data_IF_566497606132
#
_entry.id   IF_566497606132
#
_cell.length_a   1.000
_cell.length_b   1.000
_cell.length_c   1.000
_cell.angle_alpha   90.00
_cell.angle_beta   90.00
_cell.angle_gamma   90.00
#
_symmetry.space_group_name_H-M   'P 1'
#
loop_
_entity.id
_entity.type
_entity.pdbx_description
1 polymer ?
#
# COMPACT_ATOMS: atom_id res chain seq x y z
N UNK A 1 -39.36 -23.81 9.46
CA UNK A 1 -40.01 -25.09 9.54
C UNK A 1 -41.44 -25.53 9.58
N UNK A 2 -42.57 -24.79 8.70
CA UNK A 2 -43.48 -25.03 9.54
C UNK A 2 -44.34 -25.15 7.82
N UNK A 3 -44.89 -26.49 8.34
CA UNK A 3 -45.65 -27.20 7.53
C UNK A 3 -46.89 -27.07 7.09
N UNK A 4 -47.46 -27.18 6.10
CA UNK A 4 -48.55 -26.74 5.21
C UNK A 4 -49.02 -27.84 4.98
N UNK A 5 -50.17 -28.13 5.00
CA UNK A 5 -51.16 -29.53 5.15
C UNK A 5 -51.27 -29.40 3.51
N UNK A 6 -50.94 -30.83 3.23
CA UNK A 6 -50.65 -30.81 1.48
C UNK A 6 -51.44 -32.05 1.57
N UNK A 7 -52.96 -32.07 1.91
CA UNK A 7 -53.71 -33.60 1.92
C UNK A 7 -55.32 -33.27 1.44
N UNK A 8 -55.97 -31.82 1.70
CA UNK A 8 -57.03 -31.78 0.84
C UNK A 8 -57.38 -31.20 -0.56
N UNK A 9 -56.13 -30.28 -1.34
CA UNK A 9 -56.48 -29.70 -2.02
C UNK A 9 -56.19 -29.91 -3.42
N UNK A 10 -55.90 -31.52 -3.56
CA UNK A 10 -55.86 -31.85 -5.27
C UNK A 10 -57.28 -32.46 -5.35
N UNK A 11 -58.43 -32.67 -4.51
CA UNK A 11 -59.45 -33.35 -4.50
C UNK A 11 -60.46 -32.60 -5.48
N UNK A 12 -60.54 -31.15 -5.85
CA UNK A 12 -61.61 -30.43 -6.00
C UNK A 12 -61.74 -30.26 -7.44
N UNK A 13 -60.68 -29.88 -8.23
CA UNK A 13 -60.47 -30.23 -9.14
C UNK A 13 -60.70 -31.43 -10.60
N UNK A 14 -60.40 -32.23 -9.78
CA UNK A 14 -60.37 -34.01 -9.39
C UNK A 14 -61.43 -34.36 -9.44
N UNK A 15 -62.28 -34.01 -8.43
CA UNK A 15 -63.80 -34.51 -8.41
C UNK A 15 -64.38 -33.62 -8.94
N UNK A 16 -64.44 -32.76 -9.51
CA UNK A 16 -65.59 -32.10 -11.06
C UNK A 16 -65.08 -32.71 -12.52
N UNK A 17 -64.19 -32.47 -12.80
CA UNK A 17 -63.53 -33.10 -14.10
C UNK A 17 -63.89 -34.69 -13.75
N UNK A 18 -64.01 -36.03 -12.56
CA UNK A 18 -64.56 -37.02 -12.18
C UNK A 18 -65.87 -36.88 -12.39
N UNK A 19 -67.09 -35.84 -11.84
CA UNK A 19 -68.27 -36.22 -12.14
C UNK A 19 -68.74 -35.46 -13.43
N UNK A 20 -67.67 -34.91 -14.05
CA UNK A 20 -68.09 -34.19 -15.73
C UNK A 20 -68.35 -35.57 -16.15
N UNK A 21 -66.68 -36.73 -16.27
CA UNK A 21 -66.58 -37.63 -16.74
C UNK A 21 -67.66 -39.24 -16.25
N UNK A 22 -67.95 -38.70 -15.23
CA UNK A 22 -69.12 -40.04 -14.50
C UNK A 22 -70.78 -39.54 -15.10
N UNK A 23 -70.83 -38.10 -15.76
CA UNK A 23 -72.37 -37.46 -16.28
C UNK A 23 -72.02 -37.85 -18.13
N UNK A 24 -70.77 -37.84 -18.28
CA UNK A 24 -70.55 -38.09 -19.61
C UNK A 24 -70.84 -40.12 -19.87
N UNK A 25 -70.26 -40.66 -19.25
CA UNK A 25 -70.33 -42.14 -19.49
C UNK A 25 -71.72 -42.49 -18.91
N UNK A 26 -73.02 -41.87 -18.05
CA UNK A 26 -74.50 -42.17 -17.94
C UNK A 26 -74.85 -41.88 -19.04
N UNK A 27 -74.72 -40.44 -19.79
CA UNK A 27 -75.12 -40.07 -21.32
C UNK A 27 -74.70 -40.95 -22.27
N UNK A 28 -73.42 -41.63 -22.26
CA UNK A 28 -73.44 -42.74 -23.28
C UNK A 28 -73.45 -43.72 -23.24
N UNK A 29 -73.20 -44.53 -22.11
CA UNK A 29 -73.60 -45.69 -21.78
C UNK A 29 -74.28 -46.57 -21.43
N UNK A 30 -75.18 -45.90 -20.47
CA UNK A 30 -76.15 -46.28 -19.53
C UNK A 30 -77.64 -45.98 -20.03
N UNK A 31 -77.98 -44.86 -21.00
CA UNK A 31 -79.17 -44.34 -21.97
C UNK A 31 -79.77 -45.67 -22.66
N UNK A 32 -80.71 -45.87 -22.73
CA UNK A 32 -81.70 -46.48 -23.26
C UNK A 32 -81.48 -45.84 -24.96
N UNK A 33 -80.83 -46.68 -25.90
CA UNK A 33 -80.97 -45.94 -27.13
C UNK A 33 -82.45 -46.32 -28.09
N UNK A 34 -83.28 -45.43 -27.96
CA UNK A 34 -84.78 -46.08 -28.82
C UNK A 34 -84.64 -46.32 -30.36
N UNK A 35 -84.83 -47.27 -30.86
CA UNK A 35 -84.85 -47.62 -31.90
C UNK A 35 -85.52 -46.42 -33.00
N UNK A 36 -84.73 -46.36 -34.18
CA UNK A 36 -85.11 -45.54 -35.56
C UNK A 36 -85.49 -44.14 -35.21
N UNK A 37 -84.83 -43.64 -34.06
CA UNK A 37 -85.32 -42.46 -33.35
C UNK A 37 -83.93 -41.94 -33.25
N UNK A 38 -83.00 -42.29 -33.18
CA UNK A 38 -81.75 -41.44 -32.73
C UNK A 38 -81.90 -40.96 -30.70
N UNK A 39 -82.55 -41.09 -30.33
CA UNK A 39 -82.54 -40.55 -29.14
C UNK A 39 -82.39 -41.36 -27.90
N UNK A 40 -81.69 -41.35 -26.61
CA UNK A 40 -81.46 -42.20 -25.83
C UNK A 40 -82.54 -41.54 -24.65
N UNK A 41 -83.15 -42.55 -23.77
CA UNK A 41 -83.61 -42.15 -22.75
C UNK A 41 -82.89 -42.80 -21.78
N UNK A 42 -82.72 -41.66 -20.76
CA UNK A 42 -81.90 -41.11 -19.70
C UNK A 42 -83.03 -40.79 -18.37
N UNK A 43 -82.79 -41.36 -17.36
CA UNK A 43 -83.21 -41.35 -15.91
C UNK A 43 -83.22 -39.91 -15.85
N UNK A 44 -83.86 -39.21 -15.73
CA UNK A 44 -84.08 -37.43 -15.39
C UNK A 44 -83.68 -37.41 -13.74
N UNK A 45 -83.82 -38.09 -12.90
CA UNK A 45 -83.68 -37.98 -11.29
C UNK A 45 -82.17 -38.49 -11.08
N UNK A 46 -81.58 -39.57 -11.76
CA UNK A 46 -79.90 -39.44 -11.70
C UNK A 46 -79.09 -38.87 -12.75
N UNK A 47 -79.35 -37.81 -13.53
CA UNK A 47 -79.04 -36.97 -14.36
C UNK A 47 -79.17 -35.91 -13.21
N UNK A 48 -80.13 -35.33 -12.58
CA UNK A 48 -80.25 -33.97 -11.79
C UNK A 48 -79.24 -34.09 -10.74
N UNK A 49 -79.09 -35.48 -10.47
CA UNK A 49 -78.02 -35.49 -8.86
C UNK A 49 -77.16 -35.29 -9.20
N UNK A 50 -76.46 -35.72 -10.68
CA UNK A 50 -74.90 -35.61 -10.85
C UNK A 50 -74.65 -34.32 -11.02
N UNK A 51 -75.77 -33.89 -11.80
CA UNK A 51 -75.41 -32.24 -12.49
C UNK A 51 -75.41 -31.10 -11.06
N UNK A 52 -76.41 -31.68 -10.33
CA UNK A 52 -76.55 -30.86 -8.95
C UNK A 52 -74.97 -31.10 -7.96
N UNK A 53 -74.56 -32.46 -8.64
CA UNK A 53 -72.92 -32.41 -7.28
C UNK A 53 -71.87 -31.72 -8.44
N UNK A 54 -71.67 -31.68 -9.73
CA UNK A 54 -70.85 -30.42 -10.58
C UNK A 54 -71.41 -29.41 -10.18
N UNK A 55 -72.29 -28.75 -10.12
CA UNK A 55 -72.55 -27.41 -9.58
C UNK A 55 -72.21 -26.88 -8.44
N UNK A 56 -72.10 -27.86 -7.25
CA UNK A 56 -71.77 -27.77 -5.83
C UNK A 56 -70.11 -27.83 -5.81
N UNK A 57 -69.53 -28.33 -6.92
CA UNK A 57 -67.78 -28.65 -6.94
C UNK A 57 -67.41 -27.76 -7.75
N UNK A 58 -67.99 -27.09 -8.60
CA UNK A 58 -67.24 -25.76 -9.91
C UNK A 58 -67.16 -24.44 -8.55
N UNK A 59 -67.91 -24.24 -7.40
CA UNK A 59 -67.14 -22.95 -6.40
C UNK A 59 -66.27 -23.04 -5.91
N UNK A 60 -65.49 -24.49 -5.47
CA UNK A 60 -64.63 -24.79 -5.00
C UNK A 60 -63.66 -24.85 -5.57
N UNK A 61 -63.70 -25.18 -6.67
CA UNK A 61 -62.37 -25.17 -7.62
C UNK A 61 -62.42 -24.30 -8.18
N UNK A 62 -63.44 -23.16 -8.52
CA UNK A 62 -62.74 -21.52 -8.74
C UNK A 62 -62.23 -20.82 -7.85
N UNK A 63 -62.51 -21.01 -6.34
CA UNK A 63 -61.92 -20.76 -5.74
C UNK A 63 -60.55 -20.97 -5.12
N UNK A 64 -60.10 -22.23 -5.64
CA UNK A 64 -59.11 -22.98 -5.77
C UNK A 64 -58.26 -21.86 -6.58
N UNK A 65 -58.58 -22.39 -7.62
CA UNK A 65 -57.71 -21.64 -9.35
C UNK A 65 -57.32 -19.91 -8.70
N UNK A 66 -58.36 -19.75 -7.98
CA UNK A 66 -58.50 -17.77 -7.68
C UNK A 66 -56.99 -17.67 -6.17
N UNK A 67 -57.12 -18.60 -5.40
CA UNK A 67 -56.09 -18.19 -4.55
C UNK A 67 -54.53 -18.81 -5.19
N UNK A 68 -54.53 -19.93 -6.16
CA UNK A 68 -52.93 -20.35 -6.73
C UNK A 68 -52.62 -18.70 -7.02
N UNK A 69 -53.05 -18.37 -8.20
CA UNK A 69 -53.21 -17.28 -8.90
C UNK A 69 -52.61 -16.11 -7.89
N UNK A 70 -53.08 -15.78 -6.88
CA UNK A 70 -52.91 -14.80 -5.64
C UNK A 70 -51.81 -15.31 -4.97
N UNK A 71 -51.83 -16.26 -4.84
CA UNK A 71 -50.38 -17.12 -4.30
C UNK A 71 -49.04 -16.90 -5.40
N UNK A 72 -49.48 -16.88 -6.70
CA UNK A 72 -48.30 -16.83 -7.81
C UNK A 72 -48.09 -15.39 -8.08
N UNK A 73 -48.88 -14.21 -7.62
CA UNK A 73 -48.96 -13.15 -7.86
C UNK A 73 -47.66 -12.23 -6.80
N UNK A 74 -48.12 -12.94 -5.69
CA UNK A 74 -47.23 -12.33 -4.33
C UNK A 74 -46.04 -13.33 -4.46
N UNK A 75 -45.82 -13.85 -5.33
CA UNK A 75 -44.70 -14.83 -5.14
C UNK A 75 -43.66 -14.13 -6.08
N UNK A 76 -44.45 -13.61 -7.01
CA UNK A 76 -43.71 -13.18 -8.38
C UNK A 76 -43.16 -11.16 -7.38
N UNK A 77 -44.15 -10.76 -6.75
CA UNK A 77 -43.78 -9.42 -6.01
C UNK A 77 -42.86 -9.70 -5.11
N UNK A 78 -42.73 -10.60 -4.61
CA UNK A 78 -41.71 -10.82 -3.67
C UNK A 78 -40.60 -11.46 -4.28
N UNK A 79 -40.43 -11.85 -5.54
CA UNK A 79 -38.96 -12.46 -6.19
C UNK A 79 -38.51 -10.88 -6.80
N UNK A 80 -39.69 -9.90 -7.26
CA UNK A 80 -38.74 -8.44 -8.20
C UNK A 80 -38.45 -7.97 -6.86
N UNK A 81 -39.15 -7.92 -5.83
CA UNK A 81 -38.66 -7.28 -4.84
C UNK A 81 -36.70 -7.31 -4.04
N UNK A 82 -37.18 -8.30 -3.71
CA UNK A 82 -35.61 -8.97 -3.40
C UNK A 82 -34.74 -9.47 -5.01
N UNK A 83 -35.31 -9.31 -6.10
CA UNK A 83 -34.06 -8.93 -7.03
C UNK A 83 -33.84 -7.29 -7.34
N UNK A 84 -34.74 -6.40 -6.86
CA UNK A 84 -34.53 -5.23 -7.12
C UNK A 84 -33.16 -4.92 -5.95
N UNK A 85 -33.87 -4.98 -4.46
CA UNK A 85 -32.70 -5.06 -3.61
C UNK A 85 -31.48 -6.01 -3.73
N UNK A 86 -31.67 -6.91 -4.12
CA UNK A 86 -30.14 -7.37 -4.60
C UNK A 86 -29.30 -6.49 -5.57
N UNK A 87 -29.64 -5.55 -6.83
CA UNK A 87 -29.47 -4.84 -7.86
C UNK A 87 -28.76 -3.72 -7.29
N UNK A 88 -29.56 -3.17 -5.72
CA UNK A 88 -29.02 -2.65 -5.46
C UNK A 88 -28.58 -2.39 -4.17
N UNK A 89 -27.77 -3.20 -3.55
CA UNK A 89 -27.03 -3.53 -2.75
C UNK A 89 -25.41 -3.78 -3.86
N UNK A 90 -25.59 -4.15 -4.74
CA UNK A 90 -24.56 -4.82 -5.67
C UNK A 90 -24.41 -2.99 -6.32
N UNK A 91 -25.05 -2.37 -6.55
CA UNK A 91 -24.49 -0.46 -7.28
C UNK A 91 -24.29 -0.52 -6.02
N UNK A 92 -24.89 -0.19 -4.72
CA UNK A 92 -23.80 0.32 -3.71
C UNK A 92 -22.50 0.08 -3.41
N UNK A 93 -22.50 -1.48 -3.54
CA UNK A 93 -21.39 -2.11 -3.18
C UNK A 93 -20.37 -1.85 -4.39
N UNK A 94 -20.25 -1.69 -5.72
CA UNK A 94 -19.53 -1.67 -6.62
C UNK A 94 -18.91 0.08 -6.43
N UNK A 95 -20.05 1.10 -5.89
CA UNK A 95 -19.90 2.48 -6.04
C UNK A 95 -18.82 2.82 -4.94
N UNK A 96 -18.83 1.67 -3.34
CA UNK A 96 -17.78 1.81 -2.21
C UNK A 96 -16.64 1.52 -3.26
N UNK A 97 -16.46 0.52 -3.73
CA UNK A 97 -15.19 -0.27 -4.14
C UNK A 97 -14.83 0.88 -5.00
N UNK A 98 -15.17 1.33 -6.33
CA UNK A 98 -14.55 2.61 -6.97
C UNK A 98 -14.29 3.73 -6.28
N UNK A 99 -14.54 4.08 -5.20
CA UNK A 99 -14.40 5.28 -4.44
C UNK A 99 -13.04 5.10 -3.96
N UNK A 100 -13.13 3.95 -2.82
CA UNK A 100 -12.06 3.48 -2.25
C UNK A 100 -10.94 2.93 -3.37
N UNK A 101 -10.60 2.24 -4.74
CA UNK A 101 -9.62 2.53 -5.43
C UNK A 101 -9.04 3.57 -6.09
N UNK A 102 -10.03 4.66 -6.35
CA UNK A 102 -9.61 6.18 -6.65
C UNK A 102 -9.15 6.99 -5.47
N UNK A 103 -9.69 6.97 -4.36
CA UNK A 103 -8.68 7.16 -3.15
C UNK A 103 -6.95 6.61 -3.36
N UNK A 104 -6.78 5.07 -3.19
CA UNK A 104 -5.59 4.47 -3.13
C UNK A 104 -4.75 4.82 -4.30
N UNK A 105 -5.29 5.20 -5.56
CA UNK A 105 -4.48 5.69 -6.30
C UNK A 105 -4.20 6.89 -6.69
N UNK A 106 -4.90 7.96 -5.98
CA UNK A 106 -4.82 9.01 -5.86
C UNK A 106 -3.78 8.66 -4.68
N UNK A 107 -3.84 8.30 -3.67
CA UNK A 107 -2.86 8.05 -2.27
C UNK A 107 -1.39 7.50 -3.49
N UNK A 108 -1.35 6.52 -4.42
CA UNK A 108 -0.33 6.10 -5.05
C UNK A 108 0.49 7.33 -5.54
N UNK A 109 -0.29 7.60 -6.68
CA UNK A 109 0.48 8.91 -7.27
C UNK A 109 0.72 10.30 -6.52
N UNK A 110 0.61 10.49 -5.39
CA UNK A 110 1.01 11.80 -4.58
C UNK A 110 2.18 10.75 -3.96
N UNK A 111 2.05 9.56 -3.03
CA UNK A 111 3.53 8.69 -2.74
C UNK A 111 4.13 8.48 -3.42
N UNK A 112 4.24 8.41 -4.68
CA UNK A 112 5.19 8.32 -5.90
C UNK A 112 6.03 9.99 -6.60
N UNK A 113 4.52 10.84 -6.27
CA UNK A 113 5.42 11.93 -6.19
C UNK A 113 6.30 12.69 -5.20
N UNK A 114 5.74 12.36 -4.22
CA UNK A 114 6.69 12.69 -2.57
C UNK A 114 8.34 12.13 -2.96
N UNK A 115 8.03 10.81 -3.38
CA UNK A 115 9.31 9.81 -3.76
C UNK A 115 10.17 10.30 -4.82
N UNK A 116 9.84 10.62 -5.46
CA UNK A 116 10.27 10.96 -6.55
C UNK A 116 10.85 13.08 -6.10
N UNK A 117 10.39 13.71 -5.23
CA UNK A 117 10.89 14.72 -4.95
C UNK A 117 11.74 14.64 -4.44
N UNK A 118 11.63 14.25 -2.72
CA UNK A 118 12.67 13.41 -1.70
C UNK A 118 14.27 12.61 -2.46
N UNK A 119 14.23 11.85 -3.65
CA UNK A 119 15.31 11.46 -4.52
C UNK A 119 15.87 12.26 -4.86
N UNK A 120 15.10 13.66 -6.02
CA UNK A 120 15.90 14.75 -6.65
C UNK A 120 16.25 15.66 -5.33
N UNK A 121 15.76 15.82 -3.93
CA UNK A 121 15.67 16.82 -3.28
C UNK A 121 17.64 15.89 -2.34
N UNK A 122 17.37 14.76 -2.09
CA UNK A 122 18.78 14.16 -1.28
C UNK A 122 19.62 13.94 -2.49
N UNK A 123 19.34 13.93 -3.74
CA UNK A 123 20.75 14.08 -4.53
C UNK A 123 21.52 15.01 -4.71
N UNK A 124 20.62 16.38 -4.99
CA UNK A 124 21.07 17.61 -4.80
C UNK A 124 21.50 18.30 -3.76
N UNK A 125 21.19 17.81 -2.48
CA UNK A 125 22.10 18.22 -1.33
C UNK A 125 23.69 17.35 -1.00
N UNK A 126 23.44 16.07 -1.85
CA UNK A 126 24.89 15.20 -1.94
C UNK A 126 25.49 16.10 -2.75
N UNK A 127 25.56 16.64 -4.01
CA UNK A 127 25.72 17.35 -5.05
C UNK A 127 26.97 18.42 -4.23
N UNK A 128 25.74 19.44 -3.61
CA UNK A 128 26.16 20.35 -2.33
C UNK A 128 27.07 19.88 -1.70
N UNK A 129 26.79 19.52 -0.42
CA UNK A 129 27.80 18.75 0.51
C UNK A 129 29.19 18.25 0.08
N UNK A 130 29.15 17.53 -1.18
CA UNK A 130 30.54 17.02 -1.93
C UNK A 130 31.09 18.54 -2.45
N UNK A 131 30.47 19.43 -3.18
CA UNK A 131 30.95 20.41 -3.45
C UNK A 131 31.62 21.69 -2.28
N UNK A 132 31.15 21.81 -0.96
CA UNK A 132 31.22 21.89 0.35
C UNK A 132 32.64 21.60 0.63
N UNK A 133 32.46 20.35 0.99
CA UNK A 133 33.62 19.44 1.27
C UNK A 133 34.89 19.60 0.33
N UNK A 134 34.87 20.00 -1.17
CA UNK A 134 35.59 20.00 -1.97
C UNK A 134 36.15 21.51 -1.77
N UNK A 135 35.83 22.02 -1.73
CA UNK A 135 35.99 23.67 -1.51
C UNK A 135 36.47 23.39 0.13
N UNK A 136 36.51 23.12 0.84
CA UNK A 136 36.62 23.49 2.55
C UNK A 136 38.52 22.08 2.20
N UNK A 137 38.54 21.10 1.52
CA UNK A 137 39.60 20.56 1.65
C UNK A 137 40.74 21.29 0.75
N UNK A 138 40.46 22.23 -0.30
CA UNK A 138 41.33 23.22 -1.29
C UNK A 138 41.68 24.10 -0.01
N UNK A 139 40.87 24.99 0.65
CA UNK A 139 41.03 25.80 1.42
C UNK A 139 42.24 25.20 2.69
N UNK A 140 41.87 24.27 2.99
CA UNK A 140 42.56 23.85 4.25
C UNK A 140 44.01 23.27 3.86
N UNK A 141 44.00 22.86 2.44
CA UNK A 141 45.32 22.66 1.76
C UNK A 141 46.10 23.75 1.42
N UNK A 142 45.22 25.17 0.84
CA UNK A 142 45.67 25.95 0.51
C UNK A 142 46.74 26.41 2.38
N UNK A 143 45.72 26.98 3.11
CA UNK A 143 46.46 27.28 4.32
C UNK A 143 47.55 26.06 4.86
N UNK A 144 47.40 24.88 4.93
CA UNK A 144 48.33 24.44 5.29
C UNK A 144 49.98 24.16 4.52
N UNK A 145 49.80 24.40 3.40
CA UNK A 145 51.06 24.91 2.45
C UNK A 145 51.38 26.04 2.64
N UNK A 146 50.46 26.97 3.57
CA UNK A 146 51.52 28.86 3.68
C UNK A 146 52.39 28.52 4.99
N UNK A 147 51.30 28.11 5.99
CA UNK A 147 52.04 27.27 7.05
C UNK A 147 53.36 26.76 6.89
N UNK A 148 52.85 25.84 6.29
CA UNK A 148 54.55 25.12 5.73
C UNK A 148 55.51 25.61 5.48
N UNK A 149 55.26 26.78 4.72
CA UNK A 149 56.51 27.48 4.00
C UNK A 149 56.53 28.61 4.75
N UNK A 150 55.79 29.46 5.53
CA UNK A 150 56.20 30.32 6.93
C UNK A 150 57.40 29.38 7.61
N UNK A 151 56.65 28.09 8.35
CA UNK A 151 57.57 27.80 8.96
C UNK A 151 58.77 27.24 8.93
N UNK A 152 58.57 26.88 7.65
CA UNK A 152 60.08 26.82 6.80
C UNK A 152 61.13 27.42 6.41
N UNK A 153 60.98 28.61 6.41
CA UNK A 153 61.36 30.24 6.42
C UNK A 153 61.89 30.21 7.73
N UNK A 154 60.95 30.77 8.72
CA UNK A 154 61.49 30.87 10.05
C UNK A 154 62.18 29.58 10.93
N UNK A 155 62.65 28.48 10.41
CA UNK A 155 63.58 27.52 10.88
C UNK A 155 64.42 28.00 10.12
N UNK A 156 64.98 28.63 8.57
CA UNK A 156 65.89 28.62 8.35
C UNK A 156 66.92 29.90 8.72
N UNK A 157 65.63 30.81 8.79
CA UNK A 157 66.30 32.33 9.39
C UNK A 157 67.06 32.00 10.92
N UNK A 158 66.17 31.12 11.77
CA UNK A 158 66.72 30.35 13.54
C UNK A 158 68.03 29.66 12.81
N UNK A 159 68.29 28.79 12.26
CA UNK A 159 69.37 28.06 11.85
C UNK A 159 70.21 29.21 11.67
N UNK A 160 70.54 30.03 10.80
CA UNK A 160 71.70 31.15 9.53
C UNK A 160 71.56 32.24 11.21
N UNK A 161 70.93 32.11 12.31
CA UNK A 161 71.16 33.23 13.21
C UNK A 161 71.63 32.66 14.32
N UNK A 162 71.55 31.12 14.45
CA UNK A 162 72.12 30.25 15.66
C UNK A 162 73.78 30.06 14.83
N UNK A 163 73.85 29.99 13.47
CA UNK A 163 75.42 29.51 13.13
C UNK A 163 75.93 30.79 13.14
N UNK A 164 75.27 32.06 12.96
CA UNK A 164 76.47 32.92 12.79
C UNK A 164 76.48 33.66 14.40
N UNK A 165 75.81 33.52 15.08
CA UNK A 165 75.68 33.44 16.57
C UNK A 165 77.19 32.44 17.03
N UNK A 166 77.45 31.24 16.71
CA UNK A 166 78.07 30.42 17.05
C UNK A 166 79.67 30.68 16.52
N UNK A 167 79.96 31.22 15.27
CA UNK A 167 81.21 31.85 14.45
C UNK A 167 81.68 32.74 15.45
N UNK A 168 80.79 33.80 15.73
CA UNK A 168 80.50 35.20 16.53
C UNK A 168 81.10 34.53 17.43
N UNK A 169 80.68 33.99 18.70
CA UNK A 169 81.47 33.37 20.12
C UNK A 169 82.32 32.22 20.27
N UNK A 170 82.79 31.74 18.46
CA UNK A 170 84.16 30.46 18.73
C UNK A 170 85.12 31.97 17.99
N UNK A 171 84.73 32.84 17.15
CA UNK A 171 85.85 33.95 17.00
C UNK A 171 86.25 34.72 18.19
N UNK A 172 85.06 35.39 19.00
CA UNK A 172 85.33 35.89 20.17
C UNK A 172 86.69 34.84 21.13
N UNK A 173 86.18 33.91 21.22
CA UNK A 173 87.31 32.74 22.04
C UNK A 173 88.49 32.54 21.72
N UNK A 174 88.37 32.61 20.05
CA UNK A 174 89.91 32.82 19.56
C UNK A 174 90.88 33.94 19.77
N UNK A 175 90.30 34.87 19.80
CA UNK A 175 90.53 36.50 20.11
C UNK A 175 91.13 36.47 21.86
N UNK A 176 90.58 36.04 22.64
CA UNK A 176 90.74 35.35 23.54
C UNK A 176 91.87 34.65 24.38
N UNK A 177 91.71 33.70 23.26
CA UNK A 177 93.01 32.79 23.74
C UNK A 177 94.27 33.04 23.14
N UNK A 178 94.05 33.95 21.63
CA UNK A 178 95.46 34.69 21.28
C UNK A 178 96.39 35.60 22.35
N UNK A 179 95.59 36.12 22.83
CA UNK A 179 95.76 37.70 23.93
C UNK A 179 96.32 36.77 24.94
N UNK A 180 95.71 35.36 25.33
CA UNK A 180 96.09 34.75 26.93
C UNK A 180 97.42 34.17 26.62
N UNK A 181 97.46 33.85 25.12
CA UNK A 181 98.93 33.23 24.75
C UNK A 181 100.08 34.37 24.90
N UNK A 182 99.72 35.13 24.02
CA UNK A 182 100.88 36.36 23.85
C UNK A 182 101.11 36.98 25.28
N UNK A 183 99.95 37.37 26.18
CA UNK A 183 100.60 37.07 27.48
C UNK A 183 101.52 36.52 28.46
N UNK A 184 101.07 35.02 27.87
CA UNK A 184 102.22 34.09 28.71
C UNK A 184 103.39 33.93 27.92
N UNK A 185 103.29 34.04 26.37
CA UNK A 185 104.82 33.93 26.10
C UNK A 185 105.81 35.40 26.30
N UNK A 186 105.05 36.60 26.63
CA UNK A 186 105.79 37.79 27.04
C UNK A 186 106.19 37.51 28.64
N UNK A 187 105.29 37.03 28.96
CA UNK A 187 105.90 36.49 30.55
C UNK A 187 106.75 35.81 30.71
N UNK A 188 107.07 34.61 29.84
CA UNK A 188 108.09 33.38 29.70
C UNK A 188 109.49 34.52 29.38
N UNK A 189 109.38 35.13 28.45
CA UNK A 189 110.61 35.79 27.74
C UNK A 189 111.08 37.11 28.68
N UNK A 190 110.37 37.41 29.48
CA UNK A 190 110.29 37.86 30.82
C UNK A 190 111.28 37.79 31.65
N UNK A 191 110.89 36.62 32.24
CA UNK A 191 111.67 35.31 32.79
C UNK A 191 112.75 34.90 32.74
N UNK A 192 113.01 34.35 31.41
CA UNK A 192 114.27 33.87 30.47
C UNK A 192 114.76 35.26 30.49
N UNK A 193 114.73 36.48 30.47
CA UNK A 193 115.67 37.81 30.08
C UNK A 193 115.87 37.62 31.59
N UNK A 194 115.42 37.71 32.63
CA UNK A 194 115.64 37.89 33.90
C UNK A 194 116.57 36.73 34.60
N UNK A 195 116.14 35.31 34.13
CA UNK A 195 117.09 34.58 34.16
C UNK A 195 118.85 34.80 33.81
N UNK A 196 118.58 35.08 32.49
CA UNK A 196 119.73 35.23 31.72
C UNK A 196 120.69 36.55 32.51
N UNK A 197 120.19 37.67 32.86
CA UNK A 197 121.21 39.00 34.12
C UNK A 197 121.49 38.47 35.17
N UNK A 198 120.80 37.19 35.71
CA UNK A 198 121.08 36.42 36.94
C UNK A 198 122.10 35.67 37.22
N UNK A 199 122.73 35.63 35.58
CA UNK A 199 123.88 34.05 35.63
C UNK A 199 124.96 34.92 34.79
N UNK A 200 125.23 36.17 34.42
CA UNK A 200 125.98 36.84 34.50
C UNK A 200 126.84 38.03 35.25
#
# INVERSE_FOLDING_TARGET
MTELPESATGSAPLLLLQQLQRLEELLILEGTKIPFTGRKLIDEEQLLTHLAQIEQAIPESVALAQRILNQRDDLLKQAQQRAQEIIRHAEQRAAQIADELRIRQQAELEAQKIRQQVQQEVELMRQRAIEEMNLLRQNTEKELAHLRQMTRHECQERQQEADTYAERTLGEMERQFKEMLAVIQNGRQYLKQHQASRSS
#
